data_IF_612762332123
#
_entry.id   IF_612762332123
#
_cell.length_a   1.000
_cell.length_b   1.000
_cell.length_c   1.000
_cell.angle_alpha   90.00
_cell.angle_beta   90.00
_cell.angle_gamma   90.00
#
_symmetry.space_group_name_H-M   'P 1'
#
loop_
_entity.id
_entity.type
_entity.pdbx_description
1 polymer ?
#
# COMPACT_ATOMS: atom_id res chain seq x y z
N UNK A 1 -3.70 2.20 24.51
CA UNK A 1 -3.05 3.51 23.66
C UNK A 1 -2.71 2.73 22.37
N UNK A 2 -3.42 3.16 21.38
CA UNK A 2 -3.08 2.49 19.87
C UNK A 2 -2.02 3.83 19.91
N UNK A 3 -1.03 3.67 19.61
CA UNK A 3 0.59 4.34 18.76
C UNK A 3 -0.66 4.89 17.42
N UNK A 4 -0.48 6.08 17.68
CA UNK A 4 -0.91 6.36 16.06
C UNK A 4 0.58 6.46 15.25
N UNK A 5 0.73 5.35 14.41
CA UNK A 5 1.29 4.88 13.36
C UNK A 5 2.05 6.25 12.56
N UNK A 6 2.90 7.11 12.28
CA UNK A 6 3.80 7.64 11.17
C UNK A 6 3.49 7.41 10.07
N UNK A 7 3.28 8.35 9.08
CA UNK A 7 3.77 7.99 7.78
C UNK A 7 4.80 6.66 7.26
N UNK A 8 5.85 7.03 8.34
CA UNK A 8 7.18 6.65 7.98
C UNK A 8 7.12 4.81 8.33
N UNK A 9 6.66 5.25 9.56
CA UNK A 9 6.38 3.75 10.67
C UNK A 9 5.54 3.03 9.32
N UNK A 10 4.64 3.56 8.84
CA UNK A 10 3.43 2.84 7.58
C UNK A 10 4.38 2.27 6.74
N UNK A 11 5.45 3.18 6.16
CA UNK A 11 5.85 2.63 5.07
C UNK A 11 6.87 1.77 5.12
N UNK A 12 7.56 1.59 6.46
CA UNK A 12 8.53 0.61 6.67
C UNK A 12 7.98 -0.55 6.32
N UNK A 13 6.81 -0.60 7.45
CA UNK A 13 5.78 -1.87 7.37
C UNK A 13 5.93 -2.33 5.69
N UNK A 14 5.02 -1.30 4.95
CA UNK A 14 5.19 -1.37 3.72
C UNK A 14 6.56 -2.17 3.00
N UNK A 15 8.06 -1.98 3.18
CA UNK A 15 9.12 -2.60 2.69
C UNK A 15 9.30 -3.63 3.09
N UNK A 16 8.90 -3.77 4.53
CA UNK A 16 9.53 -5.13 4.90
C UNK A 16 8.57 -6.36 4.64
N UNK A 17 7.58 -5.69 4.16
CA UNK A 17 6.70 -7.16 3.70
C UNK A 17 6.74 -6.92 1.71
N UNK A 18 7.02 -5.90 1.81
CA UNK A 18 7.49 -6.15 -0.30
C UNK A 18 9.14 -6.70 -0.17
N UNK A 19 9.89 -6.46 1.13
CA UNK A 19 11.18 -7.16 0.48
C UNK A 19 11.11 -8.73 0.86
N UNK A 20 10.02 -9.57 1.55
CA UNK A 20 9.96 -10.72 1.72
C UNK A 20 9.24 -11.22 0.47
N UNK A 21 8.48 -10.35 -0.36
CA UNK A 21 8.06 -10.71 -1.86
C UNK A 21 8.76 -10.66 -2.52
N UNK A 22 9.92 -9.93 -2.64
CA UNK A 22 10.74 -9.50 -3.84
C UNK A 22 12.30 -9.52 -3.10
N UNK A 23 12.29 -10.69 -3.13
CA UNK A 23 13.97 -10.76 -2.03
C UNK A 23 15.38 -10.35 -3.15
N UNK A 24 14.83 -10.69 -4.59
CA UNK A 24 16.37 -10.04 -5.23
C UNK A 24 16.19 -8.43 -5.65
N UNK A 25 15.31 -8.17 -5.18
CA UNK A 25 15.18 -5.98 -5.23
C UNK A 25 16.04 -5.28 -4.13
N UNK A 26 16.63 -4.90 -4.24
CA UNK A 26 17.25 -3.89 -3.31
C UNK A 26 16.61 -3.16 -2.38
N UNK A 27 16.44 -3.27 -0.65
CA UNK A 27 15.74 -2.44 -0.16
C UNK A 27 15.47 -1.12 -1.02
N UNK A 28 16.50 -0.31 -0.94
CA UNK A 28 16.70 0.87 -1.39
C UNK A 28 15.88 1.28 -2.38
N UNK A 29 15.75 0.30 -3.26
CA UNK A 29 14.67 0.79 -4.34
C UNK A 29 13.31 0.15 -4.04
N UNK A 30 13.22 -0.21 -3.29
CA UNK A 30 11.49 -0.59 -2.70
C UNK A 30 11.32 0.39 -1.85
N UNK A 31 11.70 0.91 -1.31
CA UNK A 31 12.08 1.76 -0.31
C UNK A 31 11.45 3.42 -1.02
N UNK A 32 11.90 3.79 -2.36
CA UNK A 32 12.06 4.68 -2.81
C UNK A 32 10.53 4.46 -3.74
N UNK A 33 10.11 3.17 -4.47
CA UNK A 33 8.89 3.02 -4.88
C UNK A 33 7.54 2.90 -4.08
N UNK A 34 8.00 2.54 -2.45
CA UNK A 34 7.06 2.90 -1.57
C UNK A 34 6.84 4.25 -1.12
N UNK A 35 7.74 5.06 -0.67
CA UNK A 35 7.64 6.70 -0.87
C UNK A 35 6.72 7.36 -1.94
N UNK A 36 7.25 7.23 -2.88
CA UNK A 36 6.91 7.97 -4.55
C UNK A 36 4.79 7.25 -4.35
N UNK A 37 4.87 5.84 -4.22
CA UNK A 37 3.15 5.19 -3.87
C UNK A 37 2.55 6.02 -3.26
N UNK A 38 3.26 6.08 -1.85
CA UNK A 38 2.34 6.78 -1.07
C UNK A 38 2.14 7.97 -0.79
N UNK A 39 3.15 8.85 -1.62
CA UNK A 39 2.97 10.42 -1.45
C UNK A 39 2.09 10.79 -2.63
N UNK A 40 1.89 9.82 -3.92
CA UNK A 40 0.91 10.22 -4.66
C UNK A 40 -0.71 9.85 -4.09
N UNK A 41 -0.73 9.03 -3.56
CA UNK A 41 -1.94 8.59 -2.77
C UNK A 41 -2.10 9.71 -1.54
N UNK A 42 -1.06 10.29 -0.70
CA UNK A 42 -1.62 10.79 -0.01
C UNK A 42 -2.06 12.28 -0.10
N UNK A 43 -1.75 12.63 -1.42
CA UNK A 43 -2.58 13.99 -2.32
C UNK A 43 -3.58 13.67 -2.33
N UNK A 44 -4.46 12.37 -2.45
CA UNK A 44 -5.74 12.13 -3.16
C UNK A 44 -6.20 11.66 -1.67
N UNK A 45 -8.09 12.07 -2.08
CA UNK A 45 -9.04 11.95 -0.84
C UNK A 45 -9.02 9.92 -0.69
N UNK A 46 -8.58 9.79 0.35
CA UNK A 46 -8.61 7.97 0.60
C UNK A 46 -10.09 7.56 0.60
N UNK A 47 -10.91 8.28 0.11
CA UNK A 47 -12.08 7.82 -0.49
C UNK A 47 -12.38 7.35 -1.70
N UNK A 48 -11.83 7.87 -2.30
CA UNK A 48 -11.57 7.68 -3.54
C UNK A 48 -11.44 6.28 -3.81
N UNK A 49 -9.94 5.98 -3.14
CA UNK A 49 -9.45 4.78 -3.21
C UNK A 49 -10.01 3.41 -2.50
N UNK A 50 -10.51 3.84 -1.66
CA UNK A 50 -11.82 2.74 -1.03
C UNK A 50 -12.90 2.46 -2.01
N UNK A 51 -13.42 3.77 -2.49
CA UNK A 51 -14.43 3.45 -3.94
C UNK A 51 -13.78 2.48 -5.08
N UNK A 52 -12.78 2.29 -5.39
CA UNK A 52 -12.24 1.88 -6.20
C UNK A 52 -11.55 0.28 -5.95
N UNK A 53 -11.47 0.11 -4.49
CA UNK A 53 -10.78 -1.09 -3.80
C UNK A 53 -11.87 -2.09 -4.01
N UNK A 54 -13.04 -1.42 -2.94
CA UNK A 54 -14.34 -2.03 -2.79
C UNK A 54 -14.56 -2.41 -4.56
N UNK A 55 -15.01 -1.76 -5.11
CA UNK A 55 -15.40 -1.96 -6.98
C UNK A 55 -14.69 -3.29 -7.39
N UNK A 56 -13.34 -3.49 -7.17
CA UNK A 56 -12.59 -4.27 -7.75
C UNK A 56 -12.87 -5.47 -6.63
N UNK A 57 -12.70 -5.49 -5.64
CA UNK A 57 -12.76 -6.79 -4.57
C UNK A 57 -14.21 -7.39 -5.30
N UNK A 58 -15.06 -6.44 -5.19
CA UNK A 58 -16.88 -6.96 -5.79
C UNK A 58 -16.97 -7.43 -6.48
N UNK A 59 -16.41 -7.07 -7.74
CA UNK A 59 -16.09 -7.81 -9.12
C UNK A 59 -15.60 -9.28 -9.02
N UNK A 60 -14.35 -9.03 -8.16
CA UNK A 60 -13.70 -10.45 -8.16
C UNK A 60 -14.46 -11.67 -7.27
N UNK A 61 -15.54 -10.84 -6.60
CA UNK A 61 -16.35 -11.84 -5.79
C UNK A 61 -17.37 -12.46 -6.68
N UNK A 62 -18.34 -11.71 -7.32
CA UNK A 62 -19.20 -11.61 -8.10
C UNK A 62 -18.73 -12.99 -9.31
N UNK A 63 -17.64 -12.44 -10.13
CA UNK A 63 -16.85 -13.60 -10.80
C UNK A 63 -16.17 -14.76 -10.61
N UNK A 64 -16.68 -15.04 -9.27
CA UNK A 64 -16.03 -16.52 -8.27
C UNK A 64 -16.94 -17.48 -8.50
N UNK A 65 -18.61 -16.52 -8.33
CA UNK A 65 -19.93 -17.21 -8.32
C UNK A 65 -20.50 -17.77 -9.19
#
# INVERSE_FOLDING_TARGET
MAKELTDEDIIQQIVDRLQAKFPDTPRADIERAARAEFDDLAGRPVRDYLAILVERSTKKRLKKS
#
